data_IF_150312072768
#
_entry.id   IF_150312072768
#
_cell.length_a   1.000
_cell.length_b   1.000
_cell.length_c   1.000
_cell.angle_alpha   90.00
_cell.angle_beta   90.00
_cell.angle_gamma   90.00
#
_symmetry.space_group_name_H-M   'P 1'
#
loop_
_entity.id
_entity.type
_entity.pdbx_description
1 polymer ?
#
# COMPACT_ATOMS: atom_id res chain seq x y z
N UNK A 1 21.65 13.55 10.07
CA UNK A 1 21.61 12.38 8.80
C UNK A 1 20.57 13.09 8.04
N UNK A 2 20.72 12.33 6.67
CA UNK A 2 19.57 12.44 5.91
C UNK A 2 18.14 11.79 6.15
N UNK A 3 18.13 10.91 7.47
CA UNK A 3 17.97 10.26 8.11
C UNK A 3 16.24 11.11 9.05
N UNK A 4 17.35 12.05 9.67
CA UNK A 4 16.78 13.35 10.21
C UNK A 4 15.73 14.55 9.39
N UNK A 5 16.21 14.60 8.13
CA UNK A 5 15.36 15.72 7.97
C UNK A 5 13.46 15.92 7.89
N UNK A 6 13.31 16.81 8.06
CA UNK A 6 11.39 16.82 7.55
C UNK A 6 11.36 15.91 6.88
N UNK A 7 10.30 15.12 7.00
CA UNK A 7 9.54 14.86 5.58
C UNK A 7 8.75 15.64 4.58
N UNK A 8 8.43 15.91 3.47
CA UNK A 8 8.27 16.81 2.35
C UNK A 8 7.69 16.05 1.56
N UNK A 9 6.24 16.47 1.36
CA UNK A 9 5.51 15.82 -0.09
C UNK A 9 6.06 16.55 -1.47
N UNK A 10 6.44 15.33 -2.03
CA UNK A 10 7.02 15.82 -3.57
C UNK A 10 6.35 14.59 -4.83
N UNK A 11 6.12 15.48 -5.85
CA UNK A 11 5.98 14.51 -7.39
C UNK A 11 7.13 14.43 -8.04
N UNK A 12 6.86 13.06 -8.29
CA UNK A 12 7.86 12.51 -9.56
C UNK A 12 7.76 13.42 -10.56
N UNK A 13 8.61 13.68 -11.72
CA UNK A 13 8.75 14.08 -12.81
C UNK A 13 10.12 13.71 -13.64
N UNK A 14 9.61 12.62 -14.09
CA UNK A 14 11.44 12.12 -15.23
C UNK A 14 11.96 11.76 -13.95
N UNK A 15 13.59 12.04 -13.73
CA UNK A 15 14.57 11.70 -13.06
C UNK A 15 14.66 13.06 -11.33
N UNK A 16 13.14 13.37 -11.45
CA UNK A 16 13.34 14.42 -10.43
C UNK A 16 12.08 14.54 -9.76
N UNK A 17 12.32 15.34 -8.23
CA UNK A 17 10.72 15.29 -7.42
C UNK A 17 10.75 16.98 -7.63
N UNK A 18 9.10 17.34 -7.22
CA UNK A 18 9.22 18.42 -7.01
C UNK A 18 8.55 18.68 -6.17
N UNK A 19 9.55 19.30 -4.90
CA UNK A 19 8.69 19.38 -3.69
C UNK A 19 7.51 20.53 -3.99
N UNK A 20 6.71 20.24 -3.24
CA UNK A 20 4.98 20.88 -3.04
C UNK A 20 5.45 22.50 -2.47
N UNK A 21 5.81 22.11 -1.05
CA UNK A 21 5.74 23.26 -0.29
C UNK A 21 6.54 24.41 -0.49
N UNK A 22 7.84 23.79 -1.12
CA UNK A 22 9.08 25.00 -1.72
C UNK A 22 8.67 25.44 -3.19
N UNK A 23 7.64 24.60 -3.54
CA UNK A 23 6.85 25.11 -5.58
C UNK A 23 5.90 26.32 -4.78
N UNK A 24 5.46 26.43 -3.52
CA UNK A 24 4.49 27.04 -2.78
C UNK A 24 2.95 26.53 -3.24
N UNK A 25 2.88 25.17 -3.74
CA UNK A 25 1.27 24.80 -4.01
C UNK A 25 0.95 24.31 -2.70
N UNK A 26 1.02 23.74 -1.80
CA UNK A 26 1.21 23.43 -0.35
C UNK A 26 1.49 24.46 0.54
N UNK A 27 0.94 24.47 2.05
CA UNK A 27 1.81 25.28 2.69
C UNK A 27 2.27 24.41 4.30
N UNK A 28 2.06 22.98 3.95
CA UNK A 28 2.58 21.75 4.69
C UNK A 28 3.02 20.87 3.95
N UNK A 29 3.39 19.87 4.81
CA UNK A 29 4.15 18.54 4.38
C UNK A 29 3.48 17.33 5.15
N UNK A 30 2.09 17.52 5.50
CA UNK A 30 1.34 17.16 6.00
C UNK A 30 0.53 15.88 5.37
N UNK A 31 0.94 14.73 4.44
CA UNK A 31 0.27 14.09 3.61
C UNK A 31 -1.01 13.51 4.01
N UNK A 32 -1.69 12.72 5.31
CA UNK A 32 -2.97 12.99 5.43
C UNK A 32 -4.27 14.29 5.21
N UNK A 33 -3.48 15.00 5.62
CA UNK A 33 -4.37 16.35 5.18
C UNK A 33 -4.63 16.60 3.55
N UNK A 34 -3.29 16.20 2.69
CA UNK A 34 -3.76 15.70 1.36
C UNK A 34 -4.54 15.17 0.92
N UNK A 35 -4.13 14.00 1.56
CA UNK A 35 -5.01 12.53 0.92
C UNK A 35 -6.52 13.24 1.39
N UNK A 36 -6.95 13.56 2.47
CA UNK A 36 -8.40 14.02 3.24
C UNK A 36 -8.96 15.04 2.56
N UNK A 37 -8.34 16.28 1.50
CA UNK A 37 -8.44 17.12 0.60
C UNK A 37 -10.02 16.41 -0.35
N UNK A 38 -11.44 17.35 -0.66
CA UNK A 38 -11.85 16.94 -1.42
C UNK A 38 -11.66 17.21 -3.06
N UNK A 39 -12.16 15.75 -3.59
CA UNK A 39 -11.60 15.26 -5.08
C UNK A 39 -11.38 16.28 -5.84
N UNK A 40 -12.06 17.24 -5.65
CA UNK A 40 -12.08 18.70 -7.05
C UNK A 40 -11.05 19.51 -6.57
N UNK A 41 -10.21 19.21 -5.34
CA UNK A 41 -9.25 20.58 -5.00
C UNK A 41 -7.69 19.63 -5.17
N UNK A 42 -7.86 18.71 -5.31
CA UNK A 42 -7.15 17.26 -5.48
C UNK A 42 -6.68 16.94 -6.97
N UNK A 43 -7.68 17.41 -7.80
CA UNK A 43 -7.77 17.58 -9.23
C UNK A 43 -7.61 19.04 -9.56
N UNK A 44 -8.00 20.31 -8.55
CA UNK A 44 -7.14 21.59 -9.08
C UNK A 44 -5.61 21.38 -8.96
N UNK A 45 -5.45 21.19 -7.89
CA UNK A 45 -3.47 20.29 -7.55
C UNK A 45 -2.89 19.73 -8.21
N UNK A 46 -3.69 18.79 -9.14
CA UNK A 46 -3.06 17.99 -10.46
C UNK A 46 -3.27 18.81 -11.77
N UNK A 47 -3.76 19.68 -12.09
CA UNK A 47 -3.82 20.48 -12.80
C UNK A 47 -2.91 21.91 -12.86
N UNK A 48 -2.90 22.07 -11.72
CA UNK A 48 -1.73 23.55 -11.58
C UNK A 48 0.14 22.72 -11.36
N UNK A 49 -0.15 21.50 -11.14
CA UNK A 49 1.06 20.94 -11.10
C UNK A 49 1.48 20.56 -12.63
N UNK A 50 0.06 20.01 -13.68
CA UNK A 50 0.81 19.70 -14.89
C UNK A 50 0.81 21.29 -15.67
N UNK A 51 0.05 22.39 -15.42
CA UNK A 51 0.27 23.29 -16.22
C UNK A 51 1.47 24.12 -16.05
N UNK A 52 2.59 24.35 -14.77
CA UNK A 52 3.08 24.87 -14.35
C UNK A 52 4.44 23.93 -14.47
N UNK A 53 4.50 22.78 -14.54
CA UNK A 53 5.86 21.93 -15.11
C UNK A 53 6.17 21.81 -16.47
N UNK A 54 4.89 22.18 -17.30
CA UNK A 54 5.00 22.03 -18.94
C UNK A 54 6.27 23.03 -19.35
N UNK A 55 6.94 22.83 -19.89
CA UNK A 55 8.10 23.21 -20.96
C UNK A 55 7.68 24.65 -21.30
N UNK A 56 8.57 25.97 -20.68
CA UNK A 56 7.99 27.35 -21.17
C UNK A 56 6.44 28.14 -20.20
N UNK A 57 6.41 27.67 -19.15
CA UNK A 57 5.65 27.81 -18.40
C UNK A 57 6.04 28.90 -17.35
N UNK A 58 5.45 29.87 -17.34
CA UNK A 58 5.39 30.83 -16.40
C UNK A 58 6.07 30.73 -14.72
N UNK A 59 5.91 29.35 -14.07
CA UNK A 59 6.70 28.90 -13.34
C UNK A 59 7.76 27.86 -13.11
N UNK A 60 8.49 28.01 -15.02
CA UNK A 60 9.37 27.26 -14.61
C UNK A 60 10.32 27.42 -13.91
N UNK A 61 11.17 28.86 -14.19
CA UNK A 61 12.25 29.22 -13.41
C UNK A 61 12.25 29.09 -12.04
N UNK A 62 10.77 28.73 -11.24
CA UNK A 62 10.88 29.36 -9.90
C UNK A 62 10.95 27.43 -9.39
N UNK A 63 10.00 26.49 -10.14
CA UNK A 63 10.28 25.64 -9.87
C UNK A 63 11.31 24.43 -10.14
N UNK A 64 12.14 25.05 -11.08
CA UNK A 64 13.21 24.68 -11.44
C UNK A 64 14.27 24.62 -9.46
N UNK A 65 14.45 25.58 -8.80
CA UNK A 65 14.93 25.39 -7.87
C UNK A 65 14.34 24.63 -6.20
N UNK A 66 12.84 23.86 -6.96
CA UNK A 66 12.37 23.14 -6.31
C UNK A 66 12.45 21.65 -6.55
N UNK A 67 13.13 21.66 -7.60
CA UNK A 67 13.54 20.16 -8.38
C UNK A 67 14.59 19.49 -7.30
N UNK A 68 14.91 18.50 -6.86
CA UNK A 68 15.31 17.63 -6.32
C UNK A 68 15.63 16.30 -7.36
N UNK A 69 16.77 15.87 -7.65
CA UNK A 69 17.03 14.80 -8.24
C UNK A 69 16.63 13.03 -7.64
N UNK A 70 15.84 12.35 -7.98
CA UNK A 70 15.73 11.49 -7.04
C UNK A 70 16.46 10.61 -6.42
N UNK A 71 17.52 10.42 -7.16
CA UNK A 71 18.50 9.66 -6.72
C UNK A 71 19.66 10.59 -5.78
N UNK A 72 18.92 11.43 -5.24
CA UNK A 72 19.10 12.51 -3.62
C UNK A 72 18.48 12.47 -2.71
N UNK A 73 17.08 11.66 -3.05
CA UNK A 73 15.75 11.27 -1.87
C UNK A 73 15.77 9.95 -1.87
N UNK A 74 15.56 9.98 0.11
CA UNK A 74 15.03 9.19 0.57
C UNK A 74 13.73 9.10 0.65
N UNK A 75 12.85 8.20 0.29
CA UNK A 75 12.06 8.11 0.50
C UNK A 75 11.15 7.08 1.54
N UNK A 76 9.89 7.56 1.94
CA UNK A 76 9.14 7.31 3.05
C UNK A 76 7.59 6.48 2.98
N UNK A 77 6.90 6.17 4.16
CA UNK A 77 5.91 5.61 3.71
C UNK A 77 5.19 6.93 3.50
N UNK A 78 4.36 6.66 2.40
CA UNK A 78 3.27 8.15 2.21
C UNK A 78 2.78 8.82 3.40
N UNK A 79 1.98 7.94 4.22
CA UNK A 79 1.40 8.73 5.38
C UNK A 79 1.53 7.83 6.52
N UNK A 80 0.96 7.41 7.56
CA UNK A 80 1.01 7.13 9.09
C UNK A 80 0.18 5.51 8.46
N UNK A 81 0.13 4.62 8.47
CA UNK A 81 -1.39 3.51 8.41
C UNK A 81 -1.80 3.57 9.68
N UNK A 82 -3.04 3.60 9.51
CA UNK A 82 -3.71 3.55 10.53
C UNK A 82 -4.64 1.92 10.62
N UNK A 83 -4.66 1.39 10.05
CA UNK A 83 -5.37 0.06 9.53
C UNK A 83 -5.41 -0.58 8.00
N UNK A 84 -4.54 -1.65 7.94
CA UNK A 84 -4.45 -2.87 6.62
C UNK A 84 -5.53 -3.73 6.40
N UNK A 85 -6.06 -3.96 5.63
CA UNK A 85 -6.85 -4.64 5.06
C UNK A 85 -6.63 -5.28 3.83
N UNK A 86 -6.33 -6.91 4.12
CA UNK A 86 -5.84 -7.76 2.25
C UNK A 86 -7.36 -8.38 2.01
N UNK A 87 -7.11 -8.16 0.82
CA UNK A 87 -8.45 -8.68 0.50
C UNK A 87 -7.98 -10.11 -0.67
N UNK A 88 -8.92 -11.29 -0.33
CA UNK A 88 -8.82 -12.55 -1.53
C UNK A 88 -9.51 -12.41 -2.80
N UNK A 89 -9.41 -11.42 -3.38
CA UNK A 89 -10.13 -10.82 -4.65
C UNK A 89 -10.06 -11.60 -5.89
N UNK A 90 -8.92 -12.56 -6.22
CA UNK A 90 -8.43 -12.83 -7.31
C UNK A 90 -8.99 -14.17 -7.07
N UNK A 91 -9.45 -14.39 -8.57
CA UNK A 91 -10.09 -15.67 -8.53
C UNK A 91 -9.52 -16.45 -8.96
N UNK A 92 -7.88 -16.46 -10.12
CA UNK A 92 -7.40 -17.43 -10.37
C UNK A 92 -6.13 -17.62 -9.31
N UNK A 93 -6.09 -16.63 -8.41
CA UNK A 93 -5.43 -16.79 -7.57
C UNK A 93 -6.23 -18.38 -6.30
N UNK A 94 -6.89 -17.53 -5.82
CA UNK A 94 -8.15 -18.93 -4.55
C UNK A 94 -8.15 -20.06 -5.72
N UNK A 95 -8.55 -19.90 -6.84
CA UNK A 95 -9.06 -21.44 -7.73
C UNK A 95 -7.24 -21.98 -7.55
N UNK A 96 -6.18 -21.54 -8.20
CA UNK A 96 -5.20 -22.01 -7.55
C UNK A 96 -4.75 -22.81 -6.36
N UNK A 97 -4.68 -22.02 -5.15
CA UNK A 97 -4.53 -22.46 -4.39
C UNK A 97 -5.67 -23.50 -3.41
N UNK A 98 -6.87 -23.40 -4.12
CA UNK A 98 -7.63 -23.88 -3.04
C UNK A 98 -7.59 -25.04 -3.96
N UNK A 99 -7.46 -25.52 -5.21
CA UNK A 99 -7.24 -26.74 -6.04
C UNK A 99 -5.89 -27.70 -4.89
N UNK A 100 -5.21 -26.87 -4.39
CA UNK A 100 -4.18 -27.92 -3.63
C UNK A 100 -4.96 -28.45 -2.75
N UNK A 101 -6.35 -28.26 -1.96
CA UNK A 101 -6.45 -28.62 -0.82
C UNK A 101 -7.88 -29.27 -1.30
N UNK A 102 -8.36 -28.71 -2.10
CA UNK A 102 -9.77 -29.40 -2.54
C UNK A 102 -10.29 -28.78 -3.92
N UNK A 103 -9.45 -30.18 -4.29
CA UNK A 103 -9.32 -30.34 -5.67
C UNK A 103 -10.61 -30.40 -6.60
N UNK A 104 -11.69 -31.20 -6.13
CA UNK A 104 -13.23 -30.97 -7.08
C UNK A 104 -14.13 -29.45 -6.65
N UNK A 105 -13.50 -28.90 -5.63
CA UNK A 105 -14.57 -27.52 -5.51
C UNK A 105 -13.35 -26.67 -4.34
N UNK A 106 -12.83 -25.76 -5.47
CA UNK A 106 -11.43 -25.02 -4.98
C UNK A 106 -12.08 -23.81 -4.36
N UNK A 107 -13.19 -23.44 -4.87
CA UNK A 107 -13.72 -22.09 -4.00
C UNK A 107 -14.87 -22.16 -2.68
N UNK A 108 -14.43 -21.47 -1.42
CA UNK A 108 -15.57 -21.63 -0.82
C UNK A 108 -16.96 -21.20 -1.16
N UNK A 109 -17.80 -21.22 -0.06
CA UNK A 109 -19.16 -21.69 -1.02
C UNK A 109 -19.23 -19.94 -0.48
N UNK A 110 -18.80 -19.11 -0.26
CA UNK A 110 -19.03 -17.53 -0.16
C UNK A 110 -18.02 -16.49 -1.15
N UNK A 111 -16.74 -17.31 -1.65
CA UNK A 111 -16.19 -16.74 -2.45
C UNK A 111 -16.69 -15.81 -3.56
N UNK A 112 -18.24 -16.00 -3.78
CA UNK A 112 -18.38 -15.27 -5.39
C UNK A 112 -19.60 -14.34 -4.83
N UNK A 113 -19.66 -13.90 -3.48
CA UNK A 113 -20.83 -13.35 -2.84
C UNK A 113 -20.37 -12.13 -1.96
N UNK A 114 -18.90 -12.15 -1.45
CA UNK A 114 -18.66 -10.99 -0.80
C UNK A 114 -16.96 -11.07 -0.78
N UNK A 115 -16.23 -9.90 -1.09
CA UNK A 115 -14.74 -9.61 -1.35
C UNK A 115 -14.33 -10.28 0.34
N UNK A 116 -13.62 -11.51 0.32
CA UNK A 116 -13.57 -11.72 2.09
C UNK A 116 -12.32 -11.22 1.86
N UNK A 117 -11.57 -10.63 2.97
CA UNK A 117 -10.53 -9.75 3.68
C UNK A 117 -10.03 -10.29 5.12
N UNK A 118 -8.93 -9.56 5.65
CA UNK A 118 -9.11 -9.75 6.92
C UNK A 118 -7.82 -8.60 7.06
N UNK A 119 -7.97 -8.66 8.69
CA UNK A 119 -7.09 -7.21 8.83
C UNK A 119 -5.47 -7.76 9.08
N UNK A 120 -4.72 -6.64 8.44
CA UNK A 120 -3.23 -7.17 7.95
C UNK A 120 -2.64 -6.32 9.45
N UNK A 121 -1.17 -6.15 9.42
CA UNK A 121 -0.56 -5.60 10.59
C UNK A 121 0.09 -4.45 9.91
N UNK A 122 -0.59 -3.47 10.19
CA UNK A 122 -0.48 -1.82 10.05
C UNK A 122 1.56 -1.80 10.11
N UNK A 123 1.79 -2.28 11.62
CA UNK A 123 3.14 -1.74 12.25
C UNK A 123 4.43 -2.61 11.49
N UNK A 124 4.10 -3.28 10.11
CA UNK A 124 5.38 -3.98 9.47
C UNK A 124 5.11 -4.05 8.19
N UNK A 125 4.11 -2.57 8.21
CA UNK A 125 4.23 -2.04 6.65
C UNK A 125 5.22 -1.41 6.31
N UNK A 126 6.39 -1.44 5.34
CA UNK A 126 7.45 -1.09 4.86
C UNK A 126 7.27 0.10 3.81
N UNK A 127 8.60 0.77 3.25
CA UNK A 127 9.08 0.98 2.06
C UNK A 127 9.77 0.05 2.01
N UNK A 128 9.80 0.78 -0.01
CA UNK A 128 10.39 -0.42 -0.91
C UNK A 128 11.66 0.14 -1.16
N UNK A 129 12.92 -0.96 -0.52
CA UNK A 129 14.47 -1.28 -0.43
C UNK A 129 14.58 -1.54 1.17
N UNK A 130 13.43 -2.06 2.15
CA UNK A 130 14.39 -2.19 3.30
C UNK A 130 14.38 -3.94 3.44
N UNK A 131 15.13 -4.19 4.08
CA UNK A 131 15.38 -5.43 4.31
C UNK A 131 14.84 -5.67 5.63
N UNK A 132 14.36 -7.44 5.63
CA UNK A 132 14.25 -7.49 6.95
C UNK A 132 14.65 -9.06 7.08
N UNK A 133 14.46 -9.65 8.38
CA UNK A 133 15.38 -11.23 8.67
C UNK A 133 13.82 -12.23 8.09
N UNK A 134 14.37 -13.27 7.59
CA UNK A 134 13.30 -14.45 7.34
C UNK A 134 12.99 -14.86 8.84
N UNK A 135 11.98 -14.72 8.53
CA UNK A 135 10.96 -15.10 9.71
C UNK A 135 10.61 -16.21 10.61
N UNK A 136 10.92 -16.75 12.01
CA UNK A 136 11.16 -17.54 12.55
C UNK A 136 9.86 -17.91 13.12
N UNK A 137 9.22 -19.27 13.33
CA UNK A 137 8.15 -19.87 13.92
C UNK A 137 7.95 -21.43 13.89
N UNK A 138 6.55 -21.55 14.48
CA UNK A 138 6.12 -23.05 14.73
C UNK A 138 6.08 -23.75 13.12
N UNK A 139 6.61 -24.62 12.87
CA UNK A 139 5.89 -25.38 11.76
C UNK A 139 5.62 -26.80 12.07
N UNK A 140 4.69 -27.35 11.72
CA UNK A 140 4.14 -29.05 11.70
C UNK A 140 4.43 -29.87 10.82
N UNK A 141 4.94 -30.96 10.63
CA UNK A 141 4.74 -31.42 9.65
C UNK A 141 3.85 -32.13 9.74
N UNK A 142 3.31 -33.22 8.65
CA UNK A 142 1.68 -34.13 8.13
C UNK A 142 1.59 -35.21 9.52
N UNK A 143 3.05 -36.12 9.51
CA UNK A 143 3.24 -37.04 10.29
C UNK A 143 3.62 -36.49 11.86
N UNK A 144 3.78 -35.59 11.92
CA UNK A 144 4.67 -34.96 13.63
C UNK A 144 3.68 -34.76 14.72
N UNK A 145 3.67 -34.77 15.67
CA UNK A 145 2.79 -34.99 17.00
C UNK A 145 2.78 -33.86 17.68
N UNK A 146 4.22 -32.92 17.43
CA UNK A 146 4.29 -32.02 17.76
C UNK A 146 5.01 -30.73 17.19
N UNK A 147 4.74 -29.34 16.83
CA UNK A 147 5.14 -28.54 16.13
C UNK A 147 7.27 -28.27 16.72
N UNK A 148 7.48 -27.66 15.51
CA UNK A 148 9.35 -27.33 15.75
C UNK A 148 9.55 -25.74 15.53
N UNK A 149 10.19 -25.55 16.67
CA UNK A 149 10.44 -23.98 16.19
C UNK A 149 11.76 -23.90 15.50
N UNK A 150 11.78 -22.60 14.57
CA UNK A 150 12.85 -22.54 13.36
C UNK A 150 12.58 -21.85 12.24
N UNK A 151 13.55 -21.56 11.57
CA UNK A 151 13.51 -20.63 10.65
C UNK A 151 12.33 -21.21 9.66
N UNK A 152 11.50 -20.05 8.88
CA UNK A 152 10.49 -20.47 7.94
C UNK A 152 11.17 -21.01 6.65
N UNK A 153 10.67 -22.00 5.67
CA UNK A 153 11.30 -22.92 4.75
C UNK A 153 10.79 -22.57 3.29
N UNK A 154 9.24 -21.66 3.88
CA UNK A 154 8.67 -21.72 2.12
C UNK A 154 8.66 -19.80 2.44
N UNK A 155 9.38 -19.17 2.67
CA UNK A 155 8.98 -17.53 2.08
C UNK A 155 8.22 -17.25 0.74
N UNK A 156 7.48 -16.37 0.46
CA UNK A 156 7.10 -16.55 -0.79
C UNK A 156 6.85 -14.74 -0.66
N UNK A 157 6.39 -14.42 -2.04
CA UNK A 157 5.66 -12.86 -2.42
C UNK A 157 4.47 -13.26 -3.04
N UNK A 158 3.93 -12.21 -2.52
CA UNK A 158 2.19 -11.44 -3.36
C UNK A 158 2.47 -10.90 -3.79
N UNK A 159 1.70 -10.64 -5.41
CA UNK A 159 1.83 -9.54 -5.91
C UNK A 159 0.67 -8.67 -6.16
N UNK A 160 0.63 -7.48 -5.35
CA UNK A 160 -0.60 -6.73 -5.24
C UNK A 160 -0.44 -5.71 -5.67
N UNK A 161 -1.55 -4.72 -5.25
CA UNK A 161 -1.99 -3.53 -5.44
C UNK A 161 -2.28 -3.01 -3.97
N UNK A 162 -1.77 -1.77 -3.36
CA UNK A 162 -2.48 -1.32 -1.95
C UNK A 162 -3.28 -0.43 -2.72
N UNK A 163 -4.64 0.21 -2.20
CA UNK A 163 -5.13 1.13 -2.38
C UNK A 163 -5.33 2.19 -1.07
N UNK A 164 -4.90 3.25 -0.98
CA UNK A 164 -4.67 4.35 -0.23
C UNK A 164 -6.51 5.30 0.01
N UNK A 165 -6.74 5.47 0.77
CA UNK A 165 -8.13 5.58 1.49
C UNK A 165 -8.03 7.06 1.69
N UNK A 166 -8.41 8.17 1.17
CA UNK A 166 -8.71 9.22 1.35
C UNK A 166 -9.47 9.82 2.15
N UNK A 167 -10.40 9.80 1.82
CA UNK A 167 -12.05 10.06 2.48
C UNK A 167 -12.00 9.20 3.30
N UNK A 168 -12.91 9.62 5.02
CA UNK A 168 -12.83 8.73 5.83
C UNK A 168 -14.23 8.37 5.62
N UNK A 169 -14.90 7.56 6.15
CA UNK A 169 -16.27 7.38 6.66
C UNK A 169 -16.61 7.40 7.92
N UNK A 170 -17.88 7.63 8.21
CA UNK A 170 -18.29 7.62 9.94
C UNK A 170 -18.35 6.46 10.25
N UNK A 171 -18.21 6.36 11.62
CA UNK A 171 -18.77 5.08 12.07
C UNK A 171 -19.87 4.52 12.09
N UNK A 172 -20.57 3.44 11.71
CA UNK A 172 -21.98 3.13 10.89
C UNK A 172 -22.61 3.48 10.05
N UNK A 173 -21.59 4.44 8.93
CA UNK A 173 -22.36 5.09 7.96
C UNK A 173 -21.51 4.24 6.81
N UNK A 174 -22.21 3.58 6.03
CA UNK A 174 -21.74 2.78 4.86
C UNK A 174 -21.58 3.70 3.64
N UNK A 175 -20.01 3.68 2.89
CA UNK A 175 -20.01 3.75 1.58
C UNK A 175 -21.31 3.30 0.77
N UNK A 176 -21.84 4.26 -0.22
CA UNK A 176 -22.65 3.36 -1.32
C UNK A 176 -21.50 3.15 -2.37
N UNK A 177 -21.87 2.07 -3.02
CA UNK A 177 -20.77 1.47 -4.30
C UNK A 177 -20.86 2.18 -5.05
N UNK A 178 -21.34 3.37 -5.79
CA UNK A 178 -21.52 4.21 -6.73
C UNK A 178 -20.71 5.53 -6.03
N UNK A 179 -20.33 5.70 -4.88
CA UNK A 179 -19.24 6.84 -4.13
C UNK A 179 -17.81 6.19 -3.86
N UNK A 180 -18.08 5.16 -3.94
CA UNK A 180 -16.48 4.30 -3.49
C UNK A 180 -15.19 4.77 -3.70
N UNK A 181 -14.86 5.12 -5.38
CA UNK A 181 -14.03 5.63 -5.90
C UNK A 181 -13.61 6.86 -5.45
N UNK A 182 -14.73 7.96 -5.01
CA UNK A 182 -14.75 9.09 -4.68
C UNK A 182 -13.59 8.60 -3.01
N UNK A 183 -13.68 8.08 -2.59
CA UNK A 183 -13.15 8.00 -1.06
C UNK A 183 -11.83 7.31 -1.30
N UNK A 184 -11.42 6.89 -3.02
CA UNK A 184 -9.69 6.31 -3.08
C UNK A 184 -8.87 7.77 -3.25
N UNK A 185 -8.09 7.28 -3.05
CA UNK A 185 -6.85 8.78 -2.98
C UNK A 185 -5.82 8.47 -4.08
N UNK A 186 -5.13 6.85 -3.67
CA UNK A 186 -4.43 6.55 -4.68
C UNK A 186 -4.06 5.06 -4.52
N UNK A 187 -3.36 4.43 -5.74
CA UNK A 187 -2.79 3.02 -5.22
C UNK A 187 -1.17 3.04 -5.13
N UNK A 188 -0.35 2.14 -5.19
CA UNK A 188 0.89 1.55 -4.73
C UNK A 188 0.81 0.01 -5.26
N UNK A 189 1.44 -0.41 -5.82
CA UNK A 189 2.48 -1.70 -5.60
C UNK A 189 2.82 -2.69 -4.38
N UNK A 190 2.03 -3.29 -3.90
CA UNK A 190 2.34 -4.07 -2.84
C UNK A 190 2.98 -5.74 -2.49
N UNK A 191 4.03 -6.00 -1.81
CA UNK A 191 4.37 -7.29 -1.58
C UNK A 191 4.22 -7.86 -0.31
N UNK A 192 2.89 -8.85 -0.20
CA UNK A 192 2.68 -8.87 0.55
C UNK A 192 3.56 -10.20 0.67
N UNK A 193 4.45 -10.21 2.37
CA UNK A 193 5.62 -11.30 2.21
C UNK A 193 4.70 -12.27 3.43
N UNK A 194 4.92 -13.52 2.36
CA UNK A 194 4.28 -14.57 3.43
C UNK A 194 5.33 -16.12 4.03
N UNK A 195 5.13 -16.46 4.73
CA UNK A 195 5.67 -17.74 5.44
C UNK A 195 4.73 -18.91 4.97
N UNK A 196 4.75 -19.62 4.09
CA UNK A 196 3.62 -20.67 4.25
C UNK A 196 3.60 -21.43 4.78
N UNK A 197 4.69 -21.51 5.54
CA UNK A 197 4.92 -22.95 6.41
C UNK A 197 4.41 -22.76 7.55
N UNK A 198 4.72 -20.96 8.37
CA UNK A 198 4.11 -21.01 9.36
C UNK A 198 2.31 -20.78 9.32
N UNK A 199 1.79 -19.88 8.24
CA UNK A 199 0.34 -19.67 8.16
C UNK A 199 -0.09 -21.01 7.92
N UNK A 200 0.81 -21.77 7.15
CA UNK A 200 -0.42 -23.33 6.98
C UNK A 200 -0.44 -24.71 8.56
N UNK A 201 -0.24 -23.98 9.16
CA UNK A 201 -0.03 -24.43 10.86
C UNK A 201 -1.07 -23.66 11.88
N UNK A 202 -0.81 -22.21 11.50
CA UNK A 202 -1.47 -21.71 12.08
C UNK A 202 -2.97 -20.66 12.28
N UNK A 203 -3.24 -21.04 10.61
CA UNK A 203 -4.28 -19.79 10.31
C UNK A 203 -5.77 -20.63 10.32
N UNK A 204 -5.78 -21.89 11.08
CA UNK A 204 -7.56 -22.30 11.65
C UNK A 204 -7.14 -22.05 13.18
N UNK A 205 -8.26 -21.40 13.22
CA UNK A 205 -10.11 -20.87 12.58
C UNK A 205 -9.69 -19.65 12.25
N UNK A 206 -8.43 -18.29 12.55
CA UNK A 206 -8.26 -17.22 12.70
C UNK A 206 -8.12 -17.06 11.64
#
# INVERSE_FOLDING_TARGET
>A
DPADAPLRIGVAIGDRILGLSQAGLIDHDDMARLMALPVAERRALRHRLSAGLREGSSEQSRWSAALLPQSRAVMALPCAIGDYTDFYVGIHHATAIGSLFRPDNPLLPNYRWVPIGYHGRASTVGVSGNDFPRPCGQTRAPDATQPVYGPSRRLDFELELAVFVGRPSAAGTPVAMADAEDHVFGLALFNDWSARDLQAWEYQPL
#
